data_IF_585919895574
#
_entry.id   IF_585919895574
#
_cell.length_a   1.000
_cell.length_b   1.000
_cell.length_c   1.000
_cell.angle_alpha   90.00
_cell.angle_beta   90.00
_cell.angle_gamma   90.00
#
_symmetry.space_group_name_H-M   'P 1'
#
loop_
_entity.id
_entity.type
_entity.pdbx_description
1 polymer ?
#
# COMPACT_ATOMS: atom_id res chain seq x y z
N UNK A 1 -43.06 -1.84 -4.69
CA UNK A 1 -42.55 -2.91 -3.81
C UNK A 1 -41.09 -3.68 -4.15
N UNK A 2 -40.51 -3.10 -3.88
CA UNK A 2 -38.43 -4.23 -4.33
C UNK A 2 -38.85 -5.73 -3.77
N UNK A 3 -38.96 -6.80 -4.98
CA UNK A 3 -39.09 -8.27 -4.27
C UNK A 3 -37.65 -8.52 -3.58
N UNK A 4 -38.29 -9.73 -3.00
CA UNK A 4 -37.10 -9.78 -1.67
C UNK A 4 -35.73 -10.81 -3.12
N UNK A 5 -35.92 -11.02 -4.30
CA UNK A 5 -35.16 -11.31 -5.18
C UNK A 5 -34.37 -10.29 -5.83
N UNK A 6 -34.86 -9.34 -5.68
CA UNK A 6 -34.59 -7.65 -6.46
C UNK A 6 -32.64 -7.49 -5.09
N UNK A 7 -33.67 -7.30 -3.92
CA UNK A 7 -32.52 -6.91 -2.76
C UNK A 7 -31.42 -7.91 -2.95
N UNK A 8 -31.92 -9.35 -2.75
CA UNK A 8 -30.85 -10.39 -2.71
C UNK A 8 -29.63 -10.18 -4.31
N UNK A 9 -30.26 -10.05 -5.31
CA UNK A 9 -29.45 -9.44 -5.84
C UNK A 9 -28.27 -8.36 -5.99
N UNK A 10 -28.93 -7.40 -5.47
CA UNK A 10 -28.10 -6.47 -5.18
C UNK A 10 -27.50 -6.54 -3.91
N UNK A 11 -27.61 -6.98 -3.48
CA UNK A 11 -26.64 -7.54 -2.03
C UNK A 11 -25.29 -8.41 -2.83
N UNK A 12 -25.55 -9.55 -3.46
CA UNK A 12 -24.74 -10.11 -4.05
C UNK A 12 -24.00 -9.44 -5.10
N UNK A 13 -24.00 -8.24 -5.96
CA UNK A 13 -23.47 -7.44 -6.87
C UNK A 13 -22.36 -6.78 -5.74
N UNK A 14 -22.91 -5.80 -4.90
CA UNK A 14 -21.81 -5.27 -3.92
C UNK A 14 -20.97 -6.22 -3.25
N UNK A 15 -21.81 -7.45 -2.86
CA UNK A 15 -20.23 -8.37 -2.22
C UNK A 15 -19.25 -8.34 -3.47
N UNK A 16 -20.37 -9.17 -4.41
CA UNK A 16 -18.68 -9.00 -5.52
C UNK A 16 -17.80 -8.10 -6.07
N UNK A 17 -18.72 -6.57 -6.18
CA UNK A 17 -17.63 -5.64 -6.71
C UNK A 17 -17.19 -5.38 -4.98
N UNK A 18 -17.31 -5.73 -3.73
CA UNK A 18 -16.63 -4.99 -2.71
C UNK A 18 -15.32 -5.99 -2.34
N UNK A 19 -15.17 -7.38 -2.85
CA UNK A 19 -14.16 -8.19 -2.63
C UNK A 19 -13.03 -7.68 -3.70
N UNK A 20 -13.54 -7.47 -4.95
CA UNK A 20 -12.36 -7.06 -5.80
C UNK A 20 -11.72 -5.43 -5.06
N UNK A 21 -12.56 -4.62 -4.21
CA UNK A 21 -11.83 -3.59 -3.38
C UNK A 21 -11.05 -4.20 -2.26
N UNK A 22 -11.05 -5.37 -1.42
CA UNK A 22 -11.12 -5.87 -0.60
C UNK A 22 -9.39 -6.51 -1.19
N UNK A 23 -9.36 -7.27 -2.38
CA UNK A 23 -8.44 -7.40 -3.06
C UNK A 23 -7.21 -6.37 -3.72
N UNK A 24 -7.61 -5.37 -3.94
CA UNK A 24 -6.86 -4.27 -4.47
C UNK A 24 -6.06 -3.35 -2.89
N UNK A 25 -6.72 -3.39 -2.06
CA UNK A 25 -6.53 -3.34 -0.71
C UNK A 25 -5.43 -4.11 -0.38
N UNK A 26 -5.43 -5.43 -0.32
CA UNK A 26 -4.45 -6.31 0.10
C UNK A 26 -3.17 -6.34 -0.49
N UNK A 27 -3.45 -6.64 -2.30
CA UNK A 27 -2.37 -5.96 -3.10
C UNK A 27 -1.82 -5.03 -2.64
N UNK A 28 -1.95 -3.79 -2.74
CA UNK A 28 -1.33 -2.74 -2.16
C UNK A 28 -0.56 -2.48 -0.91
N UNK A 29 -1.24 -3.05 -0.21
CA UNK A 29 -0.23 -3.62 1.20
C UNK A 29 1.27 -4.42 0.96
N UNK A 30 0.46 -5.90 0.60
CA UNK A 30 1.60 -6.71 0.29
C UNK A 30 2.93 -5.93 -0.72
N UNK A 31 2.45 -4.96 -1.94
CA UNK A 31 3.91 -4.49 -2.26
C UNK A 31 4.44 -3.40 -1.65
N UNK A 32 3.17 -2.74 -0.59
CA UNK A 32 3.78 -1.56 0.17
C UNK A 32 5.34 -2.28 1.35
N UNK A 33 4.79 -3.54 1.70
CA UNK A 33 5.52 -4.58 2.97
C UNK A 33 6.25 -5.19 2.04
N UNK A 34 6.85 -5.53 1.04
CA UNK A 34 7.74 -6.05 -0.31
C UNK A 34 8.82 -5.08 -0.17
N UNK A 35 8.21 -3.61 -0.36
CA UNK A 35 9.04 -2.58 -0.45
C UNK A 35 9.78 -1.15 0.30
N UNK A 36 8.98 -1.96 1.25
CA UNK A 36 9.35 -0.97 2.65
C UNK A 36 10.82 -0.23 2.64
N UNK A 37 11.61 -0.88 1.95
CA UNK A 37 13.24 -0.50 2.51
C UNK A 37 13.25 0.44 1.71
N UNK A 38 12.64 0.15 0.45
CA UNK A 38 13.20 1.12 -0.89
C UNK A 38 12.30 2.53 -0.71
N UNK A 39 11.22 2.31 0.13
CA UNK A 39 10.45 3.88 0.35
C UNK A 39 11.48 4.19 1.73
N UNK A 40 11.81 3.64 2.76
CA UNK A 40 13.12 3.84 3.47
C UNK A 40 13.93 4.83 3.17
N UNK A 41 14.71 4.65 1.78
CA UNK A 41 15.88 5.02 0.95
C UNK A 41 15.38 6.25 0.53
N UNK A 42 14.08 6.35 0.42
CA UNK A 42 14.11 7.79 -0.30
C UNK A 42 13.83 8.79 0.51
N UNK A 43 13.00 8.30 1.92
CA UNK A 43 13.35 9.56 2.78
C UNK A 43 14.82 9.78 3.33
N UNK A 44 16.16 9.29 2.81
CA UNK A 44 17.44 9.37 3.22
C UNK A 44 18.24 9.54 2.44
N UNK A 45 17.63 9.47 1.03
CA UNK A 45 18.04 9.86 -0.52
C UNK A 45 19.54 11.01 -0.33
N UNK A 46 18.61 12.13 -0.16
CA UNK A 46 19.24 13.65 -0.15
C UNK A 46 20.35 13.80 0.83
N UNK A 47 19.60 12.93 1.50
CA UNK A 47 20.76 12.97 3.03
C UNK A 47 22.35 12.29 2.34
N UNK A 48 22.15 10.98 2.08
CA UNK A 48 23.15 10.39 1.30
C UNK A 48 23.87 11.34 0.25
N UNK A 49 22.97 11.63 -0.70
CA UNK A 49 23.66 12.70 -2.05
C UNK A 49 24.75 13.21 -1.41
N UNK A 50 24.13 14.35 -0.28
CA UNK A 50 25.02 15.44 0.69
C UNK A 50 26.48 14.59 1.22
N UNK A 51 26.41 13.62 1.84
CA UNK A 51 27.68 13.27 3.12
C UNK A 51 28.23 12.85 1.91
N UNK A 52 28.04 11.92 0.60
CA UNK A 52 28.69 11.77 -0.73
C UNK A 52 29.45 12.98 -1.17
N UNK A 53 28.74 14.12 -1.62
CA UNK A 53 29.62 15.09 -2.32
C UNK A 53 30.26 15.53 -1.28
N UNK A 54 29.79 15.55 -0.17
CA UNK A 54 30.87 16.74 1.02
C UNK A 54 32.06 15.59 1.49
N UNK A 55 32.17 13.99 0.53
CA UNK A 55 33.10 13.45 1.32
C UNK A 55 33.16 13.56 2.93
N UNK A 56 31.61 13.34 3.62
CA UNK A 56 31.64 13.47 4.84
C UNK A 56 30.89 11.70 5.40
N UNK A 57 31.86 11.36 6.23
CA UNK A 57 31.31 10.18 6.97
C UNK A 57 29.71 10.14 7.56
N UNK A 58 28.94 9.68 7.29
CA UNK A 58 27.27 9.67 8.07
C UNK A 58 27.08 8.23 8.11
N UNK A 59 25.67 7.58 9.22
CA UNK A 59 25.32 6.69 9.72
C UNK A 59 23.74 7.29 9.56
N UNK A 60 23.09 6.54 8.53
CA UNK A 60 21.86 7.08 8.88
C UNK A 60 20.98 5.74 8.69
N UNK A 61 21.65 4.67 9.22
CA UNK A 61 21.07 3.55 10.01
C UNK A 61 20.86 2.49 8.93
N UNK A 62 19.81 2.63 7.73
CA UNK A 62 20.05 1.30 6.86
C UNK A 62 21.17 1.89 5.89
N UNK A 63 21.59 3.17 5.38
CA UNK A 63 22.60 3.10 5.16
C UNK A 63 23.88 4.38 5.48
N UNK A 64 25.40 3.40 5.74
CA UNK A 64 26.61 4.71 6.07
C UNK A 64 27.03 4.57 4.86
N UNK A 65 27.56 6.11 5.10
CA UNK A 65 28.35 6.71 3.88
C UNK A 65 29.99 6.71 4.73
N UNK A 66 31.25 5.99 4.44
CA UNK A 66 32.27 5.56 4.73
C UNK A 66 32.68 6.25 3.68
N UNK A 67 34.12 7.23 4.40
CA UNK A 67 35.27 8.17 3.57
C UNK A 67 36.98 7.36 4.10
N UNK A 68 37.13 6.99 3.65
CA UNK A 68 38.57 6.38 3.29
C UNK A 68 39.57 7.32 3.05
N UNK A 69 40.23 7.92 3.54
CA UNK A 69 41.49 8.46 3.05
C UNK A 69 42.56 7.61 2.16
N UNK A 70 43.26 7.46 1.07
CA UNK A 70 44.38 7.25 0.13
C UNK A 70 44.86 7.84 -0.06
N UNK A 71 46.37 7.30 -0.42
CA UNK A 71 47.82 7.95 -1.13
C UNK A 71 47.35 9.50 -1.82
N UNK A 72 46.39 8.99 -2.47
CA UNK A 72 46.02 10.26 -3.79
C UNK A 72 44.82 10.77 -3.76
N UNK A 73 44.21 10.55 -2.60
CA UNK A 73 42.56 11.13 -2.32
C UNK A 73 41.79 10.72 -1.01
N UNK A 74 40.39 10.99 -1.23
CA UNK A 74 39.18 10.32 -0.61
C UNK A 74 38.87 9.31 -1.13
N UNK A 75 38.39 8.09 -0.88
CA UNK A 75 37.36 7.43 -1.66
C UNK A 75 36.51 7.00 -0.48
N UNK A 76 34.86 7.43 -1.61
CA UNK A 76 34.16 7.17 -0.52
C UNK A 76 33.35 5.67 -0.85
N UNK A 77 32.84 4.91 0.10
CA UNK A 77 32.32 3.74 0.30
C UNK A 77 31.02 3.83 1.08
N UNK A 78 29.78 3.27 -0.06
CA UNK A 78 28.31 3.86 0.56
C UNK A 78 28.39 1.63 0.97
N UNK A 79 27.99 1.68 2.42
CA UNK A 79 27.27 0.44 2.94
C UNK A 79 25.69 0.38 2.70
N UNK A 80 24.78 -0.48 2.47
CA UNK A 80 23.67 -0.64 2.28
C UNK A 80 23.38 -2.09 3.37
N UNK A 81 22.62 -1.52 4.01
CA UNK A 81 22.68 -3.08 4.84
C UNK A 81 23.77 -3.97 4.69
N UNK A 82 24.54 -3.36 5.36
CA UNK A 82 25.89 -3.70 5.93
C UNK A 82 27.13 -5.03 4.83
N UNK A 83 26.26 -4.27 3.01
CA UNK A 83 27.13 -4.34 2.55
C UNK A 83 27.60 -3.38 1.42
N UNK A 84 28.91 -3.35 1.01
CA UNK A 84 29.58 -2.09 0.45
C UNK A 84 28.62 -2.41 -1.22
N UNK A 85 28.38 -1.27 -1.27
CA UNK A 85 27.35 -0.64 -2.81
C UNK A 85 28.02 0.58 -3.37
N UNK A 86 27.93 0.57 -4.74
CA UNK A 86 28.71 1.60 -5.79
C UNK A 86 27.27 2.55 -5.68
N UNK A 87 28.31 3.99 -5.76
CA UNK A 87 27.18 4.98 -6.05
C UNK A 87 26.06 5.22 -6.90
N UNK A 88 26.30 4.23 -8.09
CA UNK A 88 25.46 4.08 -9.25
C UNK A 88 24.47 3.24 -8.86
N UNK A 89 24.65 2.23 -7.99
CA UNK A 89 23.93 1.40 -7.50
C UNK A 89 23.13 1.97 -6.50
N UNK A 90 23.25 2.78 -5.63
CA UNK A 90 22.55 3.83 -4.94
C UNK A 90 21.86 4.59 -5.57
N UNK A 91 21.87 4.68 -6.57
CA UNK A 91 21.12 5.73 -7.68
C UNK A 91 19.89 5.09 -8.10
N UNK A 92 20.44 3.76 -8.63
CA UNK A 92 19.15 3.27 -9.23
C UNK A 92 18.37 2.72 -8.18
N UNK A 93 18.65 2.35 -7.15
CA UNK A 93 17.71 1.91 -6.17
C UNK A 93 16.74 2.84 -5.77
N UNK A 94 17.57 4.44 -5.82
CA UNK A 94 16.51 5.67 -5.41
C UNK A 94 16.04 5.78 -6.53
N UNK A 95 16.11 5.10 -7.46
CA UNK A 95 15.49 5.86 -8.84
C UNK A 95 14.06 4.55 -9.11
N UNK A 96 14.25 3.36 -8.70
CA UNK A 96 13.48 2.70 -8.40
C UNK A 96 12.34 2.85 -7.46
N UNK A 97 13.08 3.28 -6.60
CA UNK A 97 12.00 3.56 -5.10
C UNK A 97 11.05 4.93 -5.74
N UNK A 98 11.86 5.50 -6.63
CA UNK A 98 10.28 7.37 -6.71
C UNK A 98 9.76 6.40 -7.52
N UNK A 99 9.99 5.46 -8.81
CA UNK A 99 8.60 4.97 -9.62
C UNK A 99 7.76 4.42 -8.44
N UNK A 100 8.33 2.74 -7.89
CA UNK A 100 7.82 2.58 -6.75
C UNK A 100 6.50 3.26 -6.05
N UNK A 101 7.43 5.01 -5.44
CA UNK A 101 6.06 5.37 -5.15
C UNK A 101 5.46 6.24 -6.12
N UNK A 102 5.36 6.61 -6.94
CA UNK A 102 4.68 7.40 -7.79
C UNK A 102 3.74 6.18 -8.09
N UNK A 103 3.89 4.99 -8.42
CA UNK A 103 2.57 3.71 -8.77
C UNK A 103 1.90 3.68 -7.68
N UNK A 104 2.34 3.66 -6.53
CA UNK A 104 2.17 3.12 -4.94
C UNK A 104 0.94 4.62 -4.81
N UNK A 105 1.12 6.02 -4.88
CA UNK A 105 0.44 7.17 -4.25
C UNK A 105 -0.71 7.08 -5.50
N UNK A 106 -0.56 6.74 -6.37
CA UNK A 106 -1.54 6.69 -8.01
C UNK A 106 -2.63 5.41 -7.47
N UNK A 107 -2.09 3.75 -7.49
CA UNK A 107 -2.73 2.96 -7.45
C UNK A 107 -3.17 2.06 -5.86
N UNK A 108 -2.78 2.84 -5.34
CA UNK A 108 -3.38 2.67 -3.40
C UNK A 108 -3.99 3.75 -3.11
N UNK A 109 -4.67 4.55 -3.72
CA UNK A 109 -5.36 5.99 -3.45
C UNK A 109 -6.82 5.32 -2.89
N UNK A 110 -7.47 5.77 -2.30
CA UNK A 110 -9.05 5.39 -2.05
C UNK A 110 -9.64 5.50 -3.66
N UNK A 111 -9.44 6.38 -4.28
CA UNK A 111 -10.11 6.38 -5.66
C UNK A 111 -10.22 5.39 -6.53
N UNK A 112 -8.25 4.55 -6.29
CA UNK A 112 -7.63 3.52 -7.11
C UNK A 112 -8.86 2.17 -6.46
N UNK A 113 -8.81 2.34 -5.23
CA UNK A 113 -9.80 1.01 -4.31
C UNK A 113 -10.76 1.27 -4.89
N UNK A 114 -11.59 2.53 -5.42
CA UNK A 114 -13.18 2.06 -5.39
C UNK A 114 -13.44 2.00 -7.19
N UNK A 115 -12.28 1.66 -7.89
CA UNK A 115 -12.49 1.52 -9.63
C UNK A 115 -13.95 0.26 -9.63
N UNK A 116 -14.07 -0.45 -8.51
CA UNK A 116 -14.41 -1.59 -8.80
C UNK A 116 -16.19 -1.17 -8.48
N UNK A 117 -16.38 0.00 -8.20
CA UNK A 117 -17.84 0.54 -7.52
C UNK A 117 -18.71 1.50 -8.42
N UNK A 118 -18.12 1.64 -9.78
CA UNK A 118 -17.90 2.72 -10.19
C UNK A 118 -20.07 2.62 -11.33
N UNK A 119 -20.74 3.25 -10.95
CA UNK A 119 -21.44 3.11 -11.74
C UNK A 119 -22.83 2.44 -10.79
N UNK A 120 -21.98 2.44 -9.19
CA UNK A 120 -23.28 1.79 -7.86
C UNK A 120 -23.61 3.09 -7.80
N UNK A 121 -25.04 3.11 -7.53
CA UNK A 121 -25.65 3.69 -6.61
C UNK A 121 -25.51 4.50 -5.43
N UNK A 122 -25.00 3.56 -4.33
CA UNK A 122 -24.27 4.05 -3.21
C UNK A 122 -22.79 4.50 -3.28
N UNK A 123 -22.05 4.96 -4.16
CA UNK A 123 -20.46 5.10 -4.59
C UNK A 123 -19.99 6.22 -3.45
N UNK A 124 -20.20 7.35 -3.10
CA UNK A 124 -19.95 8.53 -2.76
C UNK A 124 -19.86 7.90 -0.98
N UNK A 125 -20.73 6.91 -0.55
CA UNK A 125 -21.54 6.46 0.56
C UNK A 125 -20.37 5.81 0.95
N UNK A 126 -20.23 4.61 0.46
CA UNK A 126 -19.04 3.70 0.19
C UNK A 126 -17.71 3.54 0.30
N UNK A 127 -17.18 5.21 -0.57
CA UNK A 127 -16.01 5.73 -0.30
C UNK A 127 -15.75 6.21 0.95
N UNK A 128 -16.88 7.25 0.94
CA UNK A 128 -16.40 7.94 2.45
C UNK A 128 -16.21 6.63 4.14
N UNK A 129 -17.18 5.86 3.65
CA UNK A 129 -16.77 4.49 4.86
C UNK A 129 -15.72 3.89 4.12
N UNK A 130 -15.13 3.24 3.27
CA UNK A 130 -13.82 2.77 2.97
C UNK A 130 -12.37 3.92 3.62
N UNK A 131 -13.00 5.41 3.39
CA UNK A 131 -11.76 6.45 3.79
C UNK A 131 -11.41 6.49 5.40
N UNK A 132 -12.70 6.44 5.85
CA UNK A 132 -12.77 6.20 7.60
C UNK A 132 -12.28 4.84 7.85
N UNK A 133 -12.31 3.67 7.10
CA UNK A 133 -11.91 2.45 7.85
C UNK A 133 -11.26 1.69 7.03
N UNK A 134 -10.27 2.60 6.08
CA UNK A 134 -9.44 1.95 5.26
C UNK A 134 -8.41 0.74 6.46
N UNK A 135 -7.99 1.30 7.48
CA UNK A 135 -6.56 0.86 8.43
C UNK A 135 -7.17 -0.85 9.16
N UNK A 136 -8.89 -0.37 9.06
CA UNK A 136 -9.17 -1.60 10.02
C UNK A 136 -9.67 -2.52 9.18
N UNK A 137 -9.46 -2.02 7.54
CA UNK A 137 -10.28 -2.72 6.62
C UNK A 137 -8.79 -3.66 6.01
N UNK A 138 -7.77 -3.25 6.22
CA UNK A 138 -6.44 -3.72 5.97
C UNK A 138 -6.42 -4.83 7.18
N UNK A 139 -6.97 -5.22 8.07
CA UNK A 139 -6.87 -6.27 8.75
C UNK A 139 -7.58 -7.86 8.48
N UNK A 140 -8.19 -7.53 6.93
CA UNK A 140 -9.03 -8.55 6.37
C UNK A 140 -7.76 -9.13 5.67
N UNK A 141 -6.71 -8.46 5.56
CA UNK A 141 -5.73 -9.39 4.55
C UNK A 141 -4.85 -10.65 5.42
N UNK A 142 -4.59 -10.34 6.64
CA UNK A 142 -4.50 -11.14 7.78
C UNK A 142 -5.28 -11.87 7.91
N UNK A 143 -6.65 -12.17 7.54
CA UNK A 143 -7.66 -13.27 7.77
C UNK A 143 -8.53 -12.52 9.16
N UNK A 144 -8.21 -11.37 9.44
CA UNK A 144 -9.01 -11.24 10.87
C UNK A 144 -10.47 -10.09 10.13
N UNK A 145 -11.26 -10.43 10.81
CA UNK A 145 -12.88 -10.21 10.25
C UNK A 145 -12.50 -8.31 11.60
N UNK A 146 -12.53 -7.36 11.06
CA UNK A 146 -12.49 -6.43 11.69
C UNK A 146 -14.04 -5.92 12.02
N UNK A 147 -13.80 -5.01 12.90
CA UNK A 147 -15.43 -4.50 13.94
C UNK A 147 -15.45 -2.49 12.94
N UNK A 148 -16.37 -2.96 11.95
CA UNK A 148 -16.87 -2.14 11.09
C UNK A 148 -18.08 -1.06 11.49
N UNK A 149 -18.42 -0.02 11.55
CA UNK A 149 -19.41 0.88 11.52
C UNK A 149 -19.64 0.79 9.87
N UNK A 150 -20.53 0.14 9.91
CA UNK A 150 -21.63 0.05 8.80
C UNK A 150 -22.62 1.10 8.58
N UNK A 151 -23.20 1.75 9.73
CA UNK A 151 -24.25 2.78 10.39
C UNK A 151 -24.43 3.81 9.22
N UNK A 152 -24.89 3.84 8.80
CA UNK A 152 -25.65 5.19 6.86
C UNK A 152 -24.88 4.40 5.99
N UNK A 153 -24.94 3.03 5.60
CA UNK A 153 -25.01 2.74 4.57
C UNK A 153 -26.33 1.97 4.34
N UNK A 154 -27.38 1.59 3.30
CA UNK A 154 -28.14 1.02 2.88
C UNK A 154 -28.12 -0.39 3.03
N UNK A 155 -29.09 -1.34 4.12
CA UNK A 155 -29.20 -2.38 4.09
C UNK A 155 -28.64 -3.14 3.21
N UNK A 156 -28.32 -3.71 1.71
CA UNK A 156 -28.00 -4.47 1.43
C UNK A 156 -26.98 -4.06 1.05
N UNK A 157 -26.64 -2.64 0.87
CA UNK A 157 -25.08 -2.74 0.51
C UNK A 157 -24.46 -3.18 1.99
N UNK A 158 -25.01 -2.66 2.81
CA UNK A 158 -24.12 -2.68 4.25
C UNK A 158 -23.82 -4.54 4.91
N UNK A 159 -25.02 -5.44 3.93
CA UNK A 159 -24.83 -7.03 3.85
C UNK A 159 -24.07 -6.94 2.83
N UNK A 160 -24.19 -6.45 1.88
CA UNK A 160 -23.04 -7.11 0.44
C UNK A 160 -21.57 -7.13 1.20
N UNK A 161 -21.29 -6.25 1.55
CA UNK A 161 -19.90 -5.51 2.43
C UNK A 161 -19.56 -6.58 3.43
N UNK A 162 -20.61 -6.92 4.12
CA UNK A 162 -20.02 -7.65 5.28
C UNK A 162 -20.08 -9.05 4.83
N UNK A 163 -20.66 -9.52 3.97
CA UNK A 163 -20.54 -10.99 3.25
C UNK A 163 -18.74 -10.44 2.64
N UNK A 164 -18.76 -10.03 2.18
CA UNK A 164 -17.53 -9.53 0.98
C UNK A 164 -15.84 -9.83 1.83
N UNK A 165 -16.25 -9.11 3.33
CA UNK A 165 -15.27 -9.21 4.57
C UNK A 165 -15.50 -10.48 4.90
N UNK A 166 -16.13 -10.85 5.45
CA UNK A 166 -16.29 -12.17 6.13
C UNK A 166 -16.20 -13.56 4.85
N UNK A 167 -16.10 -13.25 3.79
CA UNK A 167 -15.88 -14.42 2.72
C UNK A 167 -14.46 -14.37 2.21
N UNK A 168 -13.49 -13.20 2.72
CA UNK A 168 -12.08 -13.00 2.41
C UNK A 168 -11.44 -12.92 3.37
N UNK A 169 -11.68 -12.82 4.53
CA UNK A 169 -11.45 -13.07 5.92
C UNK A 169 -11.19 -14.89 5.86
N UNK A 170 -12.16 -15.30 5.73
CA UNK A 170 -12.17 -16.92 5.78
C UNK A 170 -11.72 -17.82 4.69
N UNK A 171 -10.88 -16.87 3.62
CA UNK A 171 -10.40 -17.61 2.34
C UNK A 171 -11.53 -17.80 1.35
N UNK A 172 -12.35 -18.12 1.49
CA UNK A 172 -13.91 -19.17 0.64
C UNK A 172 -13.60 -18.17 -0.46
N UNK A 173 -12.77 -17.03 -0.52
CA UNK A 173 -12.83 -15.97 -1.71
C UNK A 173 -11.19 -16.16 -2.48
N UNK A 174 -10.42 -16.26 -3.41
CA UNK A 174 -9.51 -15.94 -3.74
C UNK A 174 -8.91 -14.41 -3.49
N UNK A 175 -7.74 -14.79 -2.71
CA UNK A 175 -6.35 -13.82 -2.18
C UNK A 175 -5.68 -13.41 -3.35
N UNK A 176 -5.59 -12.57 -4.04
CA UNK A 176 -4.38 -12.53 -5.04
C UNK A 176 -2.82 -11.87 -4.53
#
# INVERSE_FOLDING_TARGET
>A
MISHDAIDALTEEYESRFIRVLQQVCMCRREYERNKDLLRLLGIGDEVARCVKERRPCDLGFIEVRVVKRFLGHQVTVILDGREVGIDEVNRLLSTARFFKEWYDSDCSIDSFMQPMIGADHYDAIKEFLARNLEELRRVCDNAIPNLNLNGLPTYVANGIANAINDFARGTVGKV
#
